data_IF_232845024863
#
_entry.id   IF_232845024863
#
_cell.length_a   1.000
_cell.length_b   1.000
_cell.length_c   1.000
_cell.angle_alpha   90.00
_cell.angle_beta   90.00
_cell.angle_gamma   90.00
#
_symmetry.space_group_name_H-M   'P 1'
#
loop_
_entity.id
_entity.type
_entity.pdbx_description
1 polymer ?
#
# COMPACT_ATOMS: atom_id res chain seq x y z
N UNK A 1 -16.43 2.63 24.59
CA UNK A 1 -15.77 2.81 23.48
C UNK A 1 -16.56 1.84 22.68
N UNK A 2 -16.67 2.48 21.20
CA UNK A 2 -17.05 1.07 20.43
C UNK A 2 -15.78 0.39 20.11
N UNK A 3 -16.49 -1.02 20.29
CA UNK A 3 -15.70 -2.30 19.74
C UNK A 3 -15.25 -2.29 18.26
N UNK A 4 -13.75 -2.61 17.85
CA UNK A 4 -13.25 -2.28 16.80
C UNK A 4 -13.47 -3.19 15.65
N UNK A 5 -14.22 -3.56 14.77
CA UNK A 5 -13.65 -5.44 13.68
C UNK A 5 -13.37 -4.67 12.23
N UNK A 6 -12.01 -5.16 11.83
CA UNK A 6 -12.29 -4.65 10.22
C UNK A 6 -12.43 -6.13 9.56
N UNK A 7 -12.60 -5.68 8.45
CA UNK A 7 -13.03 -7.06 7.47
C UNK A 7 -12.10 -6.61 6.32
N UNK A 8 -11.05 -7.53 6.04
CA UNK A 8 -10.49 -7.12 4.54
C UNK A 8 -9.29 -7.93 4.30
N UNK A 9 -8.56 -7.93 3.13
CA UNK A 9 -7.88 -8.83 2.36
C UNK A 9 -6.42 -8.54 2.97
N UNK A 10 -6.34 -9.20 4.71
CA UNK A 10 -5.21 -9.14 5.22
C UNK A 10 -5.19 -10.78 5.92
N UNK A 11 -3.70 -10.37 6.60
CA UNK A 11 -3.51 -11.65 7.00
C UNK A 11 -2.31 -10.85 8.11
N UNK A 12 -2.14 -11.73 9.09
CA UNK A 12 -1.13 -11.38 10.21
C UNK A 12 0.46 -11.41 9.47
N UNK A 13 0.80 -10.69 9.52
CA UNK A 13 2.33 -10.03 8.82
C UNK A 13 3.61 -11.26 8.66
N UNK A 14 3.49 -11.67 9.62
CA UNK A 14 4.76 -12.95 9.43
C UNK A 14 3.83 -14.00 8.61
N UNK A 15 2.34 -14.42 8.77
CA UNK A 15 1.88 -15.41 7.45
C UNK A 15 1.75 -14.94 6.18
N UNK A 16 1.71 -13.43 6.19
CA UNK A 16 1.25 -12.55 4.56
C UNK A 16 3.06 -12.66 4.43
N UNK A 17 3.91 -12.70 4.89
CA UNK A 17 5.24 -12.77 4.49
C UNK A 17 5.79 -14.24 3.75
N UNK A 18 5.69 -15.34 5.06
CA UNK A 18 5.21 -16.68 4.25
C UNK A 18 4.76 -16.94 3.09
N UNK A 19 3.36 -16.32 2.85
CA UNK A 19 2.68 -16.19 1.44
C UNK A 19 3.25 -15.36 0.56
N UNK A 20 4.09 -14.86 0.45
CA UNK A 20 4.50 -13.90 -0.52
C UNK A 20 5.53 -14.57 -1.35
N UNK A 21 6.91 -15.00 -0.23
CA UNK A 21 8.10 -15.66 -0.14
C UNK A 21 7.50 -17.03 -0.98
N UNK A 22 6.86 -17.29 -0.73
CA UNK A 22 5.55 -18.75 -1.59
C UNK A 22 5.36 -18.27 -3.16
N UNK A 23 5.28 -16.87 -2.94
CA UNK A 23 4.27 -16.06 -4.33
C UNK A 23 2.86 -16.34 -4.47
N UNK A 24 2.33 -16.82 -3.23
CA UNK A 24 1.04 -16.62 -2.99
C UNK A 24 0.07 -15.20 -3.14
N UNK A 25 0.62 -14.15 -2.74
CA UNK A 25 -0.12 -13.23 -2.32
C UNK A 25 -0.26 -12.59 -3.65
N UNK A 26 -1.79 -11.86 -3.52
CA UNK A 26 -1.92 -10.72 -4.34
C UNK A 26 -1.81 -9.47 -3.94
N UNK A 27 -1.59 -8.80 -4.70
CA UNK A 27 -1.53 -6.78 -3.88
C UNK A 27 -0.89 -6.67 -2.80
N UNK A 28 0.57 -6.82 -2.73
CA UNK A 28 1.30 -6.38 -1.31
C UNK A 28 1.23 -5.31 -0.75
N UNK A 29 0.85 -4.27 -1.84
CA UNK A 29 1.08 -3.07 -1.05
C UNK A 29 -0.56 -2.64 -0.32
N UNK A 30 -1.37 -3.08 -0.97
CA UNK A 30 -2.63 -3.12 -0.83
C UNK A 30 -2.83 -3.83 1.35
N UNK A 31 -2.12 -4.94 1.09
CA UNK A 31 -1.60 -5.81 2.50
C UNK A 31 -1.10 -4.72 3.49
N UNK A 32 0.08 -4.14 2.65
CA UNK A 32 0.90 -3.00 3.50
C UNK A 32 0.40 -2.17 4.27
N UNK A 33 -0.78 -0.95 3.32
CA UNK A 33 -1.67 0.03 3.91
C UNK A 33 -2.54 -0.71 4.96
N UNK A 34 -3.24 -1.96 5.39
CA UNK A 34 -3.94 -2.54 6.02
C UNK A 34 -3.17 -2.47 7.17
N UNK A 35 -2.09 -3.30 7.28
CA UNK A 35 -1.12 -3.54 7.96
C UNK A 35 -0.90 -2.39 9.11
N UNK A 36 -0.17 -1.50 8.41
CA UNK A 36 0.24 -0.03 9.13
C UNK A 36 -1.21 0.27 9.58
N UNK A 37 -2.24 0.15 9.23
CA UNK A 37 -3.46 0.63 9.82
C UNK A 37 -4.04 -0.20 10.71
N UNK A 38 -3.82 -1.38 10.66
CA UNK A 38 -3.85 -2.37 11.96
C UNK A 38 -2.97 -1.73 13.35
N UNK A 39 -1.60 -2.17 12.82
CA UNK A 39 -0.66 -1.69 14.10
C UNK A 39 -0.69 -0.26 14.55
N UNK A 40 -1.26 0.31 14.29
CA UNK A 40 -1.40 2.26 14.41
C UNK A 40 -2.79 2.00 15.76
N UNK A 41 -3.92 1.23 15.22
CA UNK A 41 -5.24 1.61 15.85
C UNK A 41 -4.97 0.24 17.08
N UNK A 42 -4.34 -0.77 16.78
CA UNK A 42 -3.66 -1.60 17.90
C UNK A 42 -3.42 -0.99 18.86
N UNK A 43 -2.22 0.30 18.58
CA UNK A 43 -1.46 0.61 20.05
C UNK A 43 -2.65 1.70 20.42
N UNK A 44 -3.61 1.51 20.50
CA UNK A 44 -4.81 2.81 20.90
C UNK A 44 -5.97 2.42 21.62
N UNK A 45 -6.26 0.79 21.06
CA UNK A 45 -7.68 0.01 21.48
C UNK A 45 -7.10 -1.40 20.93
N UNK A 46 -8.15 -2.05 21.60
CA UNK A 46 -8.36 -3.03 20.85
C UNK A 46 -9.10 -3.50 19.62
N UNK A 47 -8.30 -4.21 18.55
CA UNK A 47 -9.15 -4.69 17.16
C UNK A 47 -9.17 -6.20 16.94
N UNK A 48 -10.21 -6.56 16.26
CA UNK A 48 -10.47 -7.57 15.69
C UNK A 48 -10.44 -7.65 14.05
N UNK A 49 -9.75 -8.61 13.49
CA UNK A 49 -9.80 -8.84 12.16
C UNK A 49 -10.31 -9.77 11.70
N UNK A 50 -10.81 -9.55 11.21
CA UNK A 50 -11.93 -10.43 10.08
C UNK A 50 -10.66 -11.06 8.78
N UNK A 51 -10.45 -12.12 8.37
CA UNK A 51 -9.18 -11.64 7.29
C UNK A 51 -10.26 -12.39 6.05
N UNK A 52 -10.17 -12.00 5.13
CA UNK A 52 -10.43 -12.73 3.64
C UNK A 52 -9.03 -12.30 2.91
N UNK A 53 -7.88 -13.62 2.95
CA UNK A 53 -7.22 -13.93 2.76
C UNK A 53 -6.42 -13.99 1.52
N UNK A 54 -5.42 -12.84 0.71
CA UNK A 54 -5.09 -12.24 -0.95
C UNK A 54 -4.82 -13.56 -1.35
N UNK A 55 -5.37 -14.73 -1.64
CA UNK A 55 -4.83 -15.88 -2.23
C UNK A 55 -4.85 -15.73 -3.50
N UNK A 56 -3.96 -16.59 -4.08
CA UNK A 56 -4.05 -16.38 -5.86
C UNK A 56 -4.99 -18.01 -6.08
N UNK A 57 -6.15 -17.50 -7.27
CA UNK A 57 -6.94 -18.84 -7.58
C UNK A 57 -6.20 -20.07 -7.71
N UNK A 58 -5.00 -19.64 -8.55
CA UNK A 58 -4.19 -20.45 -9.03
C UNK A 58 -3.44 -21.62 -7.57
N UNK A 59 -3.28 -20.95 -6.62
CA UNK A 59 -2.91 -21.55 -5.60
C UNK A 59 -2.74 -23.11 -5.23
N UNK A 60 -1.51 -24.37 -5.13
CA UNK A 60 -1.99 -25.27 -4.39
C UNK A 60 -2.64 -25.42 -3.45
N UNK A 61 -2.76 -24.56 -2.70
CA UNK A 61 -3.73 -24.34 -1.57
C UNK A 61 -5.08 -24.70 -1.34
N UNK A 62 -6.14 -25.87 -1.57
CA UNK A 62 -7.22 -26.17 -1.92
C UNK A 62 -7.83 -25.89 -1.00
N UNK A 63 -7.26 -26.36 0.42
CA UNK A 63 -7.89 -26.08 2.27
C UNK A 63 -7.44 -25.09 2.72
N UNK A 64 -7.99 -24.13 3.31
CA UNK A 64 -7.29 -22.79 4.23
C UNK A 64 -8.10 -23.03 5.49
N UNK A 65 -7.20 -23.89 6.73
CA UNK A 65 -7.71 -24.02 8.07
C UNK A 65 -8.22 -22.87 9.06
N UNK A 66 -9.02 -23.27 10.06
CA UNK A 66 -9.71 -21.89 11.02
C UNK A 66 -8.04 -21.52 11.94
N UNK A 67 -7.93 -20.40 12.15
CA UNK A 67 -6.69 -19.94 12.47
C UNK A 67 -6.84 -18.68 13.32
N UNK A 68 -6.68 -18.57 14.56
CA UNK A 68 -6.83 -17.21 15.69
C UNK A 68 -5.21 -16.99 15.84
N UNK A 69 -4.72 -15.58 15.37
CA UNK A 69 -3.19 -14.92 15.71
C UNK A 69 -3.80 -14.10 16.77
N UNK A 70 -2.84 -13.69 17.62
CA UNK A 70 -3.01 -12.79 18.59
C UNK A 70 -1.26 -12.11 18.35
N UNK A 71 -1.73 -10.37 18.05
CA UNK A 71 -0.47 -9.78 17.65
C UNK A 71 -0.52 -8.21 18.72
N UNK A 72 -0.15 -8.41 19.98
CA UNK A 72 -0.69 -6.97 20.86
C UNK A 72 -2.07 -7.15 20.90
N UNK A 73 -2.62 -5.66 20.54
CA UNK A 73 -4.04 -5.71 20.84
C UNK A 73 -4.96 -6.31 19.86
N UNK A 74 -3.89 -6.89 19.07
CA UNK A 74 -4.75 -7.15 18.17
C UNK A 74 -5.33 -8.48 17.87
N UNK A 75 -6.53 -9.21 17.54
CA UNK A 75 -6.51 -10.55 17.16
C UNK A 75 -7.68 -11.20 15.61
N UNK A 76 -6.51 -11.60 14.83
CA UNK A 76 -6.55 -12.11 13.36
C UNK A 76 -7.17 -13.34 13.40
N UNK A 77 -8.49 -13.35 12.83
CA UNK A 77 -9.48 -14.75 12.85
C UNK A 77 -9.56 -14.72 11.36
N UNK A 78 -8.82 -16.04 11.02
CA UNK A 78 -9.12 -16.59 9.61
C UNK A 78 -10.06 -17.94 9.61
N UNK A 79 -10.78 -17.44 9.02
CA UNK A 79 -12.16 -18.65 8.98
C UNK A 79 -11.40 -19.57 8.18
N UNK A 80 -12.13 -21.08 8.27
CA UNK A 80 -11.95 -22.32 7.16
C UNK A 80 -12.42 -22.05 5.86
N UNK A 81 -11.60 -22.29 4.88
CA UNK A 81 -12.52 -22.50 3.09
C UNK A 81 -11.77 -23.08 2.70
N UNK A 82 -12.33 -23.69 1.42
CA UNK A 82 -12.24 -24.24 0.03
C UNK A 82 -11.99 -22.99 -0.74
N UNK A 83 -10.35 -23.46 -1.47
CA UNK A 83 -10.12 -22.04 -2.45
C UNK A 83 -10.25 -22.61 -3.78
N UNK A 84 -11.27 -22.65 -3.87
CA UNK A 84 -12.35 -23.11 -5.22
C UNK A 84 -13.17 -21.35 -5.53
N UNK A 85 -13.34 -20.90 -6.99
CA UNK A 85 -14.09 -19.96 -7.04
C UNK A 85 -15.06 -19.34 -6.87
N UNK A 86 -15.88 -20.60 -6.71
CA UNK A 86 -18.03 -20.19 -5.77
C UNK A 86 -17.76 -20.55 -4.59
N UNK A 87 -17.01 -21.79 -3.93
CA UNK A 87 -17.04 -22.08 -2.41
C UNK A 87 -16.61 -20.75 -1.95
N UNK A 88 -15.38 -20.27 -2.15
CA UNK A 88 -14.43 -19.44 -0.79
C UNK A 88 -15.40 -18.25 -0.37
N UNK A 89 -16.16 -17.59 -1.37
CA UNK A 89 -17.27 -16.21 -0.86
C UNK A 89 -18.21 -16.52 -0.44
N UNK A 90 -18.66 -17.74 -0.55
CA UNK A 90 -19.66 -18.96 0.13
C UNK A 90 -19.81 -18.43 2.04
N UNK A 91 -18.43 -19.39 1.46
CA UNK A 91 -18.18 -19.99 2.67
C UNK A 91 -17.35 -18.93 3.90
N UNK A 92 -16.65 -18.04 3.63
CA UNK A 92 -16.90 -16.74 4.25
C UNK A 92 -17.64 -16.48 4.68
N UNK A 93 -17.82 -15.53 3.62
CA UNK A 93 -19.25 -14.97 4.17
C UNK A 93 -20.46 -15.53 5.22
N UNK A 94 -20.82 -16.97 5.09
CA UNK A 94 -21.50 -17.54 6.07
C UNK A 94 -20.66 -17.85 7.06
N UNK A 95 -19.29 -18.30 7.75
CA UNK A 95 -18.53 -17.77 8.84
C UNK A 95 -18.56 -16.45 8.86
N UNK A 96 -18.25 -15.60 8.18
CA UNK A 96 -18.48 -14.17 9.24
C UNK A 96 -19.42 -13.76 9.97
N UNK A 97 -20.74 -13.91 9.13
CA UNK A 97 -22.10 -14.04 10.19
C UNK A 97 -22.46 -14.35 10.76
N UNK A 98 -21.98 -15.81 10.40
CA UNK A 98 -22.25 -16.19 12.08
C UNK A 98 -21.26 -15.77 13.20
N UNK A 99 -20.09 -15.48 12.95
CA UNK A 99 -19.51 -14.52 13.82
C UNK A 99 -19.57 -13.21 14.19
N UNK A 100 -20.11 -12.83 13.66
CA UNK A 100 -20.92 -11.44 13.97
C UNK A 100 -22.05 -11.16 14.58
N UNK A 101 -22.81 -12.20 13.96
CA UNK A 101 -24.15 -12.63 14.55
C UNK A 101 -24.24 -12.88 16.25
N UNK A 102 -22.63 -13.89 16.69
CA UNK A 102 -22.51 -14.23 18.01
C UNK A 102 -21.70 -12.82 18.58
N UNK A 103 -20.56 -12.12 17.85
CA UNK A 103 -20.49 -10.77 18.70
C UNK A 103 -21.42 -9.85 18.97
N UNK A 104 -22.29 -9.60 18.36
CA UNK A 104 -23.70 -8.99 18.66
C UNK A 104 -24.57 -9.01 19.39
N UNK A 105 -24.95 -10.57 19.68
CA UNK A 105 -25.09 -11.05 20.66
C UNK A 105 -24.70 -10.76 22.27
N UNK A 106 -23.24 -10.99 22.38
CA UNK A 106 -22.59 -11.01 23.55
C UNK A 106 -22.01 -9.74 23.81
N UNK A 107 -22.12 -8.80 22.95
CA UNK A 107 -22.11 -7.62 23.11
C UNK A 107 -23.05 -6.56 23.65
N UNK A 108 -22.35 -5.63 24.61
CA UNK A 108 -23.57 -4.67 24.86
C UNK A 108 -22.79 -3.39 24.53
N UNK A 109 -21.94 -3.39 23.80
CA UNK A 109 -21.46 -2.31 23.21
C UNK A 109 -21.56 -1.66 21.72
N UNK A 110 -21.64 -0.36 21.28
CA UNK A 110 -21.99 -0.39 19.63
C UNK A 110 -20.50 -1.12 18.94
N UNK A 111 -20.49 -1.49 17.96
CA UNK A 111 -19.34 -1.74 16.82
C UNK A 111 -19.40 -0.91 15.68
N UNK A 112 -18.13 -0.92 15.42
CA UNK A 112 -17.69 -0.56 14.50
C UNK A 112 -17.19 -1.18 13.39
N UNK A 113 -17.77 -1.36 12.17
CA UNK A 113 -17.24 -2.20 11.65
C UNK A 113 -16.05 -1.35 10.10
N UNK A 114 -14.88 -1.45 10.18
CA UNK A 114 -13.98 -1.33 8.83
C UNK A 114 -13.84 -1.83 7.92
N UNK A 115 -14.44 -1.38 7.10
CA UNK A 115 -14.41 -1.86 5.79
C UNK A 115 -13.49 -1.80 4.58
N UNK A 116 -12.57 -3.14 4.22
CA UNK A 116 -12.00 -3.05 3.29
C UNK A 116 -12.64 -3.06 2.09
N UNK A 117 -12.72 -1.58 1.43
CA UNK A 117 -13.40 -1.31 0.36
C UNK A 117 -12.84 -1.55 -1.22
N UNK A 118 -11.81 -2.15 -0.96
CA UNK A 118 -11.31 -2.84 -2.53
C UNK A 118 -11.94 -4.26 -2.66
N UNK A 119 -12.70 -4.74 -1.54
CA UNK A 119 -13.08 -6.12 -1.11
C UNK A 119 -14.63 -6.04 -1.23
N UNK A 120 -15.10 -6.75 -2.79
CA UNK A 120 -16.36 -6.73 -3.15
C UNK A 120 -17.13 -7.63 -1.75
N UNK A 121 -16.48 -8.99 -1.04
CA UNK A 121 -16.92 -9.68 -0.27
C UNK A 121 -17.26 -8.71 0.58
N UNK A 122 -15.88 -8.30 1.30
CA UNK A 122 -16.32 -7.13 2.36
C UNK A 122 -17.64 -6.41 2.45
N UNK A 123 -17.53 -6.06 1.54
CA UNK A 123 -19.11 -4.85 0.87
C UNK A 123 -20.15 -5.36 1.45
N UNK A 124 -20.06 -6.55 0.32
CA UNK A 124 -21.32 -7.68 0.65
C UNK A 124 -21.70 -8.09 2.00
N UNK A 125 -20.64 -8.46 2.74
CA UNK A 125 -20.93 -8.68 4.08
C UNK A 125 -21.25 -7.45 5.06
N UNK A 126 -20.62 -6.35 4.84
CA UNK A 126 -21.39 -4.83 5.79
C UNK A 126 -22.66 -4.49 4.98
N UNK A 127 -23.19 -4.90 3.90
CA UNK A 127 -24.51 -4.30 3.65
C UNK A 127 -25.56 -5.07 4.52
N UNK A 128 -25.17 -6.02 4.81
CA UNK A 128 -26.40 -7.16 5.84
C UNK A 128 -26.43 -6.09 7.04
N UNK A 129 -25.84 -5.18 7.60
CA UNK A 129 -25.44 -5.14 8.65
C UNK A 129 -26.18 -3.03 8.98
N UNK A 130 -26.13 -2.40 7.89
CA UNK A 130 -26.03 -1.16 7.72
C UNK A 130 -27.06 -0.38 8.36
N UNK A 131 -28.01 -1.18 8.13
CA UNK A 131 -29.05 -0.86 9.50
C UNK A 131 -29.96 -1.65 10.52
N UNK A 132 -28.29 -2.33 10.85
CA UNK A 132 -28.57 -2.54 12.47
C UNK A 132 -28.23 -1.30 13.33
N UNK A 133 -29.05 -1.27 14.75
CA UNK A 133 -29.12 0.12 15.87
C UNK A 133 -27.97 0.31 16.02
N UNK A 134 -26.81 -0.99 16.06
CA UNK A 134 -25.33 -0.85 17.56
C UNK A 134 -24.38 -1.33 16.45
N UNK A 135 -24.49 -1.36 14.79
CA UNK A 135 -23.48 -1.28 14.31
C UNK A 135 -23.26 0.33 13.28
N UNK A 136 -22.45 0.51 13.16
CA UNK A 136 -21.47 1.72 12.25
C UNK A 136 -20.86 0.64 11.54
N UNK A 137 -20.28 0.91 9.89
CA UNK A 137 -19.85 0.87 8.62
C UNK A 137 -18.60 1.85 8.46
N UNK A 138 -17.20 1.59 8.29
CA UNK A 138 -16.52 2.82 7.57
C UNK A 138 -16.01 2.26 6.81
N UNK A 139 -16.27 2.61 4.92
CA UNK A 139 -15.39 2.12 4.02
C UNK A 139 -14.45 2.65 3.85
N UNK A 140 -13.37 1.63 3.72
CA UNK A 140 -11.68 2.17 3.51
C UNK A 140 -11.58 2.14 1.89
N UNK A 141 -10.64 2.68 1.43
CA UNK A 141 -10.55 2.78 -0.05
C UNK A 141 -9.26 3.48 -0.58
N UNK A 142 -8.24 2.40 -1.18
CA UNK A 142 -6.97 2.80 -1.52
C UNK A 142 -7.15 2.92 -2.98
N UNK A 143 -8.16 2.19 -3.80
CA UNK A 143 -7.66 1.95 -5.40
C UNK A 143 -9.58 2.18 -6.13
N UNK A 144 -9.29 2.77 -6.88
CA UNK A 144 -10.75 3.18 -7.88
C UNK A 144 -10.45 1.50 -8.21
N UNK A 145 -12.32 1.02 -8.61
CA UNK A 145 -12.43 -0.29 -9.34
C UNK A 145 -12.44 0.03 -10.53
N UNK A 146 -12.43 1.38 -11.37
CA UNK A 146 -12.45 2.06 -12.29
C UNK A 146 -10.50 1.30 -13.08
N UNK A 147 -9.85 1.85 -11.97
CA UNK A 147 -8.33 1.05 -12.66
C UNK A 147 -8.07 -0.08 -12.64
N UNK A 148 -9.04 -0.97 -12.25
CA UNK A 148 -8.45 -2.52 -12.40
C UNK A 148 -9.27 -3.18 -13.82
N UNK A 149 -7.66 -3.26 -14.37
CA UNK A 149 -7.64 -4.01 -15.93
C UNK A 149 -8.81 -5.19 -15.77
N UNK A 150 -9.17 -5.52 -16.88
CA UNK A 150 -10.25 -6.28 -17.19
C UNK A 150 -11.32 -6.54 -16.14
N UNK A 151 -12.17 -5.43 -15.66
CA UNK A 151 -13.12 -5.70 -14.92
C UNK A 151 -14.50 -5.40 -15.30
N UNK A 152 -15.38 -5.82 -15.77
CA UNK A 152 -16.64 -5.67 -16.43
C UNK A 152 -17.51 -4.66 -15.50
N UNK A 153 -18.58 -4.03 -16.67
CA UNK A 153 -18.67 -2.88 -16.31
C UNK A 153 -20.02 -3.36 -14.83
N UNK A 154 -20.80 -4.06 -15.12
CA UNK A 154 -21.33 -5.42 -14.35
C UNK A 154 -20.76 -5.05 -12.70
N UNK A 155 -19.48 -5.22 -12.81
CA UNK A 155 -18.83 -5.67 -11.79
C UNK A 155 -18.48 -4.26 -10.92
N UNK A 156 -18.16 -3.45 -11.96
CA UNK A 156 -17.79 -2.27 -11.02
C UNK A 156 -19.04 -1.28 -10.75
N UNK A 157 -20.32 -1.78 -11.19
CA UNK A 157 -21.95 -1.20 -10.51
C UNK A 157 -21.60 -1.88 -9.28
N UNK A 158 -22.02 -3.03 -9.27
CA UNK A 158 -21.67 -3.87 -8.00
C UNK A 158 -21.03 -3.65 -7.25
N UNK A 159 -20.15 -3.01 -7.50
CA UNK A 159 -18.94 -2.58 -6.61
C UNK A 159 -19.10 -1.01 -5.35
N UNK A 160 -19.72 -0.19 -6.19
CA UNK A 160 -20.40 0.78 -6.57
C UNK A 160 -21.54 0.73 -5.33
N UNK A 161 -22.61 -0.12 -5.77
CA UNK A 161 -23.54 -0.11 -4.88
C UNK A 161 -23.40 -0.94 -3.44
N UNK A 162 -22.64 -1.86 -3.23
CA UNK A 162 -22.12 -2.70 -1.81
C UNK A 162 -21.56 -1.55 -1.25
N UNK A 163 -20.72 -0.60 -2.00
CA UNK A 163 -20.02 0.21 -0.91
C UNK A 163 -20.55 1.85 -0.47
N UNK A 164 -21.18 2.51 -1.44
CA UNK A 164 -22.26 3.22 -1.18
C UNK A 164 -22.77 3.80 0.01
N UNK A 165 -23.17 2.30 0.76
CA UNK A 165 -23.34 2.29 1.68
C UNK A 165 -23.53 2.74 3.21
N UNK A 166 -22.14 2.79 3.24
CA UNK A 166 -21.30 2.91 4.80
C UNK A 166 -21.83 4.56 5.18
N UNK A 167 -21.74 4.62 6.52
CA UNK A 167 -21.76 5.57 7.55
C UNK A 167 -20.83 6.37 7.45
N UNK A 168 -19.56 5.69 7.26
CA UNK A 168 -18.58 6.72 7.18
C UNK A 168 -17.74 6.52 5.79
N UNK A 169 -16.52 7.42 5.69
CA UNK A 169 -15.58 6.76 4.89
C UNK A 169 -14.01 6.94 5.13
N UNK A 170 -13.22 6.49 4.87
CA UNK A 170 -11.90 6.79 4.58
C UNK A 170 -11.21 6.49 3.21
N UNK A 171 -10.37 7.42 2.50
CA UNK A 171 -9.99 7.27 1.46
C UNK A 171 -8.54 8.10 0.80
N UNK A 172 -7.68 7.42 -0.25
CA UNK A 172 -6.21 8.07 0.32
C UNK A 172 -6.52 9.46 -1.32
N UNK A 173 -7.69 9.62 -1.81
CA UNK A 173 -7.97 11.21 -2.06
C UNK A 173 -9.36 11.54 -1.97
N UNK A 174 -9.43 12.98 -2.43
CA UNK A 174 -11.00 13.17 -2.15
C UNK A 174 -11.43 12.90 -3.09
N UNK A 175 -11.14 12.83 -4.48
CA UNK A 175 -11.30 12.50 -5.74
C UNK A 175 -12.00 10.93 -5.71
N UNK A 176 -10.92 9.88 -4.87
CA UNK A 176 -11.56 8.48 -4.47
C UNK A 176 -12.96 8.67 -4.25
N UNK A 177 -12.89 9.41 -2.94
CA UNK A 177 -13.99 9.01 -2.09
C UNK A 177 -15.08 9.89 -2.81
N UNK A 178 -15.30 11.06 -3.11
CA UNK A 178 -15.96 11.23 -4.05
C UNK A 178 -17.22 10.01 -5.06
N UNK A 179 -15.98 9.51 -5.53
CA UNK A 179 -16.53 8.09 -6.18
C UNK A 179 -17.09 7.28 -5.22
N UNK A 180 -17.32 7.05 -4.62
CA UNK A 180 -18.26 6.31 -3.22
C UNK A 180 -19.35 6.83 -2.16
N UNK A 181 -18.78 8.23 -1.83
CA UNK A 181 -20.07 9.10 -0.86
C UNK A 181 -20.42 9.70 -1.60
N UNK A 182 -21.19 9.83 -2.69
CA UNK A 182 -21.92 10.93 -3.26
C UNK A 182 -22.93 11.46 -2.84
N UNK A 183 -23.12 10.91 -1.27
CA UNK A 183 -24.25 11.66 -0.13
C UNK A 183 -23.14 12.49 0.80
N UNK A 184 -21.97 12.69 0.55
CA UNK A 184 -21.12 13.46 1.12
C UNK A 184 -21.30 12.98 3.05
N UNK A 185 -21.52 11.85 3.51
CA UNK A 185 -21.63 11.92 4.55
C UNK A 185 -19.93 12.09 5.42
N UNK A 186 -19.89 11.47 6.51
CA UNK A 186 -19.11 11.53 7.15
C UNK A 186 -17.38 11.02 6.12
N UNK A 187 -16.28 11.97 5.92
CA UNK A 187 -15.33 11.23 5.57
C UNK A 187 -13.65 11.76 5.99
N UNK A 188 -13.02 10.77 5.69
CA UNK A 188 -11.77 11.14 5.91
C UNK A 188 -10.60 10.85 4.95
N UNK A 189 -9.86 12.03 4.55
CA UNK A 189 -9.10 11.85 3.43
C UNK A 189 -7.28 11.42 4.24
N UNK A 190 -7.06 10.17 3.69
CA UNK A 190 -6.05 9.46 4.42
C UNK A 190 -4.92 9.05 3.25
N UNK A 191 -3.91 10.44 2.73
CA UNK A 191 -3.17 9.84 1.70
C UNK A 191 -1.99 8.42 1.76
N UNK A 192 -1.60 8.38 3.15
CA UNK A 192 -1.00 6.99 3.23
C UNK A 192 -0.43 7.17 4.51
N UNK A 193 -0.12 5.78 4.93
CA UNK A 193 0.60 5.93 6.33
C UNK A 193 1.98 5.14 6.00
N UNK A 194 3.28 6.01 7.19
CA UNK A 194 4.48 5.51 6.70
C UNK A 194 4.78 4.85 8.03
N UNK A 195 6.13 4.20 7.96
CA UNK A 195 6.83 3.77 9.27
C UNK A 195 8.02 3.93 9.00
N UNK A 196 8.32 4.26 10.55
CA UNK A 196 9.81 4.59 10.43
C UNK A 196 10.69 3.26 9.68
N UNK A 197 12.28 3.46 8.58
CA UNK A 197 12.33 2.60 8.57
C UNK A 197 14.44 2.88 9.39
N UNK A 198 14.98 1.48 9.31
CA UNK A 198 16.04 1.62 9.81
C UNK A 198 16.81 1.02 8.80
N UNK A 199 17.83 1.94 8.05
CA UNK A 199 19.02 1.61 7.28
C UNK A 199 19.84 1.01 7.85
N UNK A 200 20.56 -0.31 7.03
CA UNK A 200 21.71 -0.55 6.70
C UNK A 200 22.45 -0.44 5.78
N UNK A 201 23.76 -0.31 5.31
CA UNK A 201 24.55 -0.82 3.90
C UNK A 201 23.99 -1.85 3.58
N UNK A 202 23.96 -1.99 2.42
CA UNK A 202 23.01 -3.85 1.51
C UNK A 202 24.38 -3.98 0.52
N UNK A 203 24.72 -3.10 0.07
CA UNK A 203 26.09 -2.63 -1.45
C UNK A 203 27.14 -2.19 -1.05
N UNK A 204 28.11 -2.70 -1.68
CA UNK A 204 29.56 -2.26 -1.11
C UNK A 204 29.69 -0.75 -1.97
N UNK A 205 29.44 -0.50 -2.63
CA UNK A 205 29.25 0.72 -3.66
C UNK A 205 27.73 1.46 -3.61
N UNK A 206 27.87 2.78 -3.60
CA UNK A 206 26.74 3.69 -3.46
C UNK A 206 25.84 3.22 -4.47
N UNK A 207 24.54 3.29 -4.73
CA UNK A 207 23.59 3.11 -5.89
C UNK A 207 22.28 3.78 -5.82
N UNK A 208 22.13 3.77 -6.55
CA UNK A 208 20.75 4.38 -7.10
C UNK A 208 19.77 3.22 -7.50
N UNK A 209 18.73 3.66 -6.65
CA UNK A 209 17.85 2.25 -6.38
C UNK A 209 16.30 2.66 -6.78
N UNK A 210 15.95 1.71 -7.16
CA UNK A 210 14.28 1.38 -7.85
C UNK A 210 13.72 0.08 -6.87
N UNK A 211 12.52 -0.04 -6.80
CA UNK A 211 11.78 -1.13 -6.36
C UNK A 211 10.12 -0.84 -6.22
N UNK A 212 9.55 -1.75 -6.96
CA UNK A 212 8.04 -1.52 -6.99
C UNK A 212 7.73 -2.51 -8.31
N UNK A 213 6.92 -2.17 -8.54
CA UNK A 213 6.00 -3.41 -9.79
C UNK A 213 6.60 -3.06 -11.47
N UNK A 214 7.41 -4.10 -12.41
CA UNK A 214 8.13 -3.64 -13.28
C UNK A 214 7.70 -3.79 -14.27
N UNK A 215 6.62 -2.62 -14.93
CA UNK A 215 5.86 -2.57 -15.81
C UNK A 215 6.76 -1.05 -16.80
N UNK A 216 6.35 -0.97 -18.20
CA UNK A 216 6.78 -0.06 -18.72
C UNK A 216 6.27 1.34 -18.42
N UNK A 217 4.84 1.27 -18.40
CA UNK A 217 4.20 2.21 -18.11
C UNK A 217 4.82 3.16 -16.56
N UNK A 218 5.88 2.48 -15.97
CA UNK A 218 6.28 2.83 -14.82
C UNK A 218 7.84 3.65 -15.19
N UNK A 219 8.12 3.59 -15.66
CA UNK A 219 9.60 4.48 -16.74
C UNK A 219 10.76 3.52 -16.18
N UNK A 220 10.32 2.35 -16.05
CA UNK A 220 11.51 1.53 -15.71
C UNK A 220 12.57 1.18 -16.29
N UNK A 221 12.26 0.79 -18.34
CA UNK A 221 13.60 0.76 -18.73
C UNK A 221 13.85 2.04 -19.26
N UNK A 222 12.94 3.39 -19.21
CA UNK A 222 13.60 4.38 -19.42
C UNK A 222 14.79 5.15 -18.29
N UNK A 223 14.37 4.70 -17.41
CA UNK A 223 15.50 4.72 -16.21
C UNK A 223 16.79 3.82 -16.44
N UNK A 224 16.55 3.01 -16.89
CA UNK A 224 17.83 2.00 -17.80
C UNK A 224 18.70 2.67 -18.15
N UNK A 225 17.74 3.50 -19.46
CA UNK A 225 18.57 3.76 -20.61
C UNK A 225 18.94 5.03 -20.25
N UNK A 226 18.71 6.00 -19.25
CA UNK A 226 18.91 7.06 -19.16
C UNK A 226 20.43 6.92 -18.17
N UNK A 227 20.43 6.44 -17.69
CA UNK A 227 21.71 5.75 -16.66
C UNK A 227 22.64 5.12 -17.68
N UNK A 228 22.40 4.08 -18.40
CA UNK A 228 23.58 4.10 -19.67
C UNK A 228 24.23 4.98 -20.03
N UNK A 229 23.14 5.68 -20.97
CA UNK A 229 23.69 6.85 -21.20
C UNK A 229 24.41 8.14 -20.69
N UNK A 230 24.11 8.37 -19.06
CA UNK A 230 24.94 9.29 -18.61
C UNK A 230 26.38 8.72 -17.89
N UNK A 231 26.51 6.77 -17.73
CA UNK A 231 27.82 6.36 -17.52
C UNK A 231 28.29 6.86 -16.06
N UNK A 232 27.55 7.09 -15.43
CA UNK A 232 27.94 7.21 -14.09
C UNK A 232 29.30 6.39 -13.16
N UNK A 233 30.20 7.52 -12.94
CA UNK A 233 31.41 6.38 -12.07
C UNK A 233 31.18 5.65 -10.79
N UNK A 234 31.60 5.04 -10.35
CA UNK A 234 31.64 4.50 -9.14
C UNK A 234 30.24 4.58 -8.61
N UNK A 235 29.37 4.71 -9.28
CA UNK A 235 27.50 4.16 -8.32
C UNK A 235 26.86 2.86 -9.11
N UNK A 236 26.15 2.49 -8.74
CA UNK A 236 25.54 1.36 -9.58
C UNK A 236 23.99 1.55 -9.33
N UNK A 237 23.13 0.51 -10.37
CA UNK A 237 21.86 1.00 -10.66
C UNK A 237 20.97 -0.10 -9.81
N UNK A 238 20.69 -0.47 -8.99
CA UNK A 238 20.02 -1.30 -8.26
C UNK A 238 18.36 -1.74 -8.85
N UNK A 239 18.39 -2.75 -9.00
CA UNK A 239 16.81 -2.72 -9.35
C UNK A 239 15.82 -3.70 -8.50
N UNK A 240 14.67 -3.81 -7.99
CA UNK A 240 14.25 -4.92 -7.17
C UNK A 240 12.63 -4.62 -7.74
N UNK A 241 11.59 -6.03 -7.64
CA UNK A 241 10.75 -6.20 -8.09
C UNK A 241 10.26 -7.09 -9.26
N UNK A 242 9.09 -7.17 -9.24
CA UNK A 242 8.70 -8.26 -10.60
C UNK A 242 7.44 -7.63 -11.37
N UNK A 243 7.17 -8.03 -12.88
CA UNK A 243 6.59 -7.74 -13.66
C UNK A 243 6.71 -7.79 -15.10
N UNK A 244 6.07 -7.79 -16.06
CA UNK A 244 6.62 -7.82 -17.75
C UNK A 244 7.63 -8.07 -18.14
N UNK A 245 8.26 -6.95 -17.50
CA UNK A 245 9.58 -6.64 -18.19
C UNK A 245 11.07 -7.47 -17.43
N UNK A 246 10.60 -7.88 -16.11
CA UNK A 246 11.76 -8.50 -15.36
C UNK A 246 12.75 -9.23 -16.52
N UNK A 247 12.30 -10.05 -17.43
CA UNK A 247 13.11 -10.91 -17.84
C UNK A 247 14.38 -10.03 -18.76
N UNK A 248 13.30 -8.37 -19.79
CA UNK A 248 14.87 -7.78 -20.24
C UNK A 248 15.73 -6.84 -19.08
N UNK A 249 15.17 -6.61 -18.09
CA UNK A 249 16.43 -6.08 -17.01
C UNK A 249 17.02 -7.08 -16.44
N UNK A 250 16.64 -8.01 -16.27
CA UNK A 250 17.87 -9.54 -16.19
C UNK A 250 18.86 -9.24 -17.03
N UNK A 251 18.43 -9.18 -18.28
CA UNK A 251 19.37 -10.07 -19.86
C UNK A 251 20.12 -8.25 -19.95
N UNK A 252 19.70 -6.78 -19.42
CA UNK A 252 20.48 -5.88 -19.41
C UNK A 252 21.96 -5.78 -18.20
N UNK A 253 21.09 -6.63 -17.10
CA UNK A 253 21.85 -6.56 -15.81
C UNK A 253 23.54 -7.74 -16.23
N UNK A 254 22.93 -8.58 -16.92
CA UNK A 254 23.94 -9.41 -17.17
C UNK A 254 24.86 -9.09 -18.34
N UNK A 255 24.94 -7.89 -19.13
CA UNK A 255 25.42 -7.27 -20.17
C UNK A 255 25.95 -6.06 -19.56
N UNK A 256 25.75 -5.13 -18.43
CA UNK A 256 26.14 -3.92 -17.44
C UNK A 256 26.44 -4.65 -16.63
N UNK A 257 27.87 -4.17 -16.35
CA UNK A 257 28.36 -4.81 -14.79
C UNK A 257 27.57 -3.92 -13.45
N UNK A 258 27.75 -2.87 -13.80
CA UNK A 258 26.77 -1.73 -13.08
C UNK A 258 25.61 -1.75 -12.65
N UNK A 259 24.62 -2.86 -13.47
CA UNK A 259 23.21 -2.87 -13.35
C UNK A 259 22.96 -4.43 -12.68
N UNK A 260 22.55 -4.14 -11.48
CA UNK A 260 21.98 -5.08 -10.72
C UNK A 260 20.28 -5.19 -10.46
N UNK A 261 19.85 -6.65 -10.65
CA UNK A 261 18.70 -6.94 -10.65
C UNK A 261 18.56 -7.84 -9.35
N UNK A 262 17.84 -7.47 -8.51
CA UNK A 262 17.87 -8.18 -7.38
C UNK A 262 16.54 -9.05 -7.09
N UNK A 263 15.46 -9.22 -8.34
CA UNK A 263 14.44 -10.24 -8.09
C UNK A 263 13.53 -9.07 -7.79
N UNK A 264 12.71 -10.24 -7.24
CA UNK A 264 11.20 -9.40 -5.92
C UNK A 264 12.02 -9.95 -4.53
N UNK A 265 12.15 -8.58 -3.56
CA UNK A 265 12.53 -8.93 -2.73
C UNK A 265 11.35 -8.77 -1.35
N UNK A 266 11.54 -9.48 -0.59
CA UNK A 266 10.93 -9.33 0.69
C UNK A 266 10.89 -7.72 1.38
N UNK A 267 9.80 -7.19 1.76
CA UNK A 267 9.35 -5.95 2.12
C UNK A 267 10.37 -5.55 3.48
N UNK A 268 10.79 -6.52 3.85
CA UNK A 268 12.05 -6.24 5.21
C UNK A 268 13.11 -5.35 4.55
N UNK A 269 13.89 -6.35 3.37
CA UNK A 269 14.82 -6.35 2.47
C UNK A 269 14.91 -5.25 1.53
N UNK A 270 13.58 -5.00 1.17
CA UNK A 270 13.54 -3.57 0.09
C UNK A 270 13.33 -2.42 0.94
N UNK A 271 13.03 -2.42 2.34
CA UNK A 271 13.38 -0.96 3.36
C UNK A 271 14.42 -1.05 3.31
N UNK A 272 15.64 -2.10 3.54
CA UNK A 272 17.34 -1.95 3.98
C UNK A 272 17.79 -1.28 2.54
N UNK A 273 17.50 -2.16 1.48
CA UNK A 273 17.68 -1.44 0.33
C UNK A 273 17.71 0.00 0.24
N UNK A 274 16.26 0.27 0.42
CA UNK A 274 15.85 1.90 0.15
C UNK A 274 16.53 2.84 1.46
N UNK A 275 16.54 2.17 2.24
CA UNK A 275 17.34 3.08 3.39
C UNK A 275 19.08 3.28 3.10
N UNK A 276 19.59 2.28 2.72
CA UNK A 276 20.78 2.46 1.77
C UNK A 276 21.15 2.88 0.84
N UNK A 277 20.09 3.50 0.22
CA UNK A 277 19.96 3.95 -1.25
C UNK A 277 20.80 5.58 -1.08
N UNK A 278 22.20 5.72 -2.04
CA UNK A 278 22.21 6.89 -2.48
C UNK A 278 21.53 7.67 -3.26
N UNK A 279 20.49 7.37 -3.60
CA UNK A 279 19.24 7.91 -4.28
C UNK A 279 18.47 6.84 -4.44
N UNK A 280 16.76 7.04 -3.90
CA UNK A 280 15.83 6.20 -4.49
C UNK A 280 15.19 7.34 -5.66
N UNK A 281 14.37 6.10 -6.98
CA UNK A 281 14.42 6.82 -8.30
C UNK A 281 12.92 6.25 -8.46
N UNK A 282 11.71 7.27 -8.49
CA UNK A 282 10.49 6.81 -9.20
C UNK A 282 10.24 7.97 -10.46
N UNK A 283 10.19 7.02 -11.44
CA UNK A 283 10.64 6.93 -12.59
C UNK A 283 9.14 7.53 -13.92
N UNK A 284 8.13 6.99 -12.88
CA UNK A 284 6.97 6.94 -13.54
C UNK A 284 6.42 8.29 -13.66
N UNK A 285 5.70 8.33 -15.22
CA UNK A 285 5.27 9.52 -16.02
C UNK A 285 4.08 9.88 -15.43
N UNK A 286 4.00 11.19 -15.14
CA UNK A 286 2.53 11.28 -14.74
C UNK A 286 1.66 11.10 -15.29
N UNK A 287 0.58 10.32 -15.08
CA UNK A 287 -0.68 10.43 -15.52
C UNK A 287 -2.20 10.83 -15.00
N UNK A 288 -2.39 11.99 -15.51
CA UNK A 288 -3.94 12.96 -14.20
C UNK A 288 -4.90 12.02 -14.37
N UNK A 289 -5.04 11.08 -14.89
CA UNK A 289 -6.49 10.20 -14.68
C UNK A 289 -6.06 9.34 -13.40
N UNK A 290 -4.22 8.71 -13.41
CA UNK A 290 -4.50 8.10 -12.18
C UNK A 290 -4.27 8.78 -10.98
N UNK A 291 -3.35 9.80 -11.00
CA UNK A 291 -2.56 10.41 -9.85
C UNK A 291 -3.79 11.30 -9.18
N UNK A 292 -4.86 11.86 -9.54
CA UNK A 292 -6.18 12.42 -9.26
C UNK A 292 -6.54 11.33 -8.68
N UNK A 293 -6.95 9.74 -8.56
CA UNK A 293 -7.29 8.84 -7.08
C UNK A 293 -6.43 7.88 -6.78
N UNK A 294 -4.98 8.10 -6.58
CA UNK A 294 -3.53 7.23 -6.61
C UNK A 294 -2.82 8.00 -6.05
N UNK A 295 -2.27 7.67 -4.91
CA UNK A 295 -0.94 8.34 -4.50
C UNK A 295 0.27 7.05 -4.26
N UNK A 296 1.57 7.76 -5.05
CA UNK A 296 2.66 6.76 -5.25
C UNK A 296 3.14 6.19 -4.14
N UNK A 297 2.44 5.19 -3.59
CA UNK A 297 3.00 4.68 -2.04
C UNK A 297 4.75 4.37 -2.01
N UNK A 298 5.20 4.25 -3.20
CA UNK A 298 6.77 3.62 -3.38
C UNK A 298 7.62 5.10 -2.77
N UNK A 299 7.34 6.28 -3.47
CA UNK A 299 7.68 7.40 -3.10
C UNK A 299 7.49 7.57 -1.89
N UNK A 300 6.17 7.52 -0.71
CA UNK A 300 6.48 7.67 0.37
C UNK A 300 7.16 7.00 1.28
N UNK A 301 7.32 5.31 0.63
CA UNK A 301 8.00 4.71 1.22
C UNK A 301 9.82 5.32 1.00
N UNK A 302 10.01 5.59 0.51
CA UNK A 302 11.33 6.24 -0.07
C UNK A 302 11.67 7.25 0.50
N UNK A 303 10.57 8.30 0.69
CA UNK A 303 10.68 9.72 1.83
C UNK A 303 11.14 8.90 2.99
N UNK A 304 10.10 7.84 3.44
CA UNK A 304 10.37 7.24 4.55
C UNK A 304 11.51 6.53 5.12
N UNK A 305 12.33 6.21 4.40
CA UNK A 305 13.07 5.13 4.33
C UNK A 305 14.69 6.52 4.71
N UNK A 306 14.75 7.83 4.62
CA UNK A 306 15.31 8.89 4.85
C UNK A 306 16.90 9.00 3.69
N UNK A 307 16.65 8.14 2.82
CA UNK A 307 17.57 8.13 1.92
C UNK A 307 17.12 9.31 1.04
N UNK A 308 18.21 10.20 0.44
CA UNK A 308 17.33 11.15 -0.88
C UNK A 308 16.67 10.58 -1.73
N UNK A 309 15.75 11.21 -2.12
CA UNK A 309 14.67 10.83 -3.16
C UNK A 309 14.64 11.62 -4.59
N UNK A 310 14.71 11.22 -5.79
CA UNK A 310 14.08 11.77 -6.93
C UNK A 310 12.75 11.03 -7.61
N UNK A 311 12.14 12.10 -7.92
CA UNK A 311 10.81 11.58 -8.43
C UNK A 311 10.41 12.53 -9.46
N UNK A 312 9.20 12.31 -10.42
CA UNK A 312 8.38 13.03 -11.43
C UNK A 312 7.47 13.54 -9.84
N UNK A 313 6.59 14.80 -10.81
CA UNK A 313 6.29 15.83 -9.83
C UNK A 313 4.67 15.66 -10.09
N UNK A 314 4.63 14.83 -9.09
CA UNK A 314 3.26 14.06 -8.43
C UNK A 314 2.28 15.37 -7.51
N UNK A 315 1.45 15.37 -7.43
CA UNK A 315 0.57 17.12 -6.68
C UNK A 315 0.82 16.86 -5.33
N UNK A 316 0.55 15.71 -4.95
CA UNK A 316 0.21 15.44 -3.33
C UNK A 316 1.52 15.93 -2.58
N UNK A 317 2.63 15.25 -3.72
CA UNK A 317 4.37 14.60 -3.29
C UNK A 317 4.90 16.43 -3.25
N UNK A 318 4.59 17.50 -4.41
CA UNK A 318 5.16 18.18 -3.96
C UNK A 318 3.78 19.12 -3.45
N UNK A 319 3.11 18.85 -3.14
CA UNK A 319 2.68 20.20 -1.78
C UNK A 319 2.70 19.68 -0.60
N UNK A 320 3.33 18.20 -0.23
CA UNK A 320 3.88 17.91 1.21
C UNK A 320 5.20 18.20 1.54
N UNK A 321 6.14 18.15 0.29
CA UNK A 321 7.79 17.89 0.06
C UNK A 321 8.59 18.58 -0.61
N UNK A 322 8.54 19.51 -1.29
CA UNK A 322 8.97 19.94 -2.33
C UNK A 322 10.10 20.35 -2.23
N UNK A 323 10.45 21.34 -0.71
CA UNK A 323 11.59 22.09 -0.38
C UNK A 323 12.66 20.93 -0.14
N UNK A 324 12.56 19.16 0.43
CA UNK A 324 13.06 18.05 0.54
C UNK A 324 13.49 16.58 -0.54
N UNK A 325 13.09 17.38 -1.50
CA UNK A 325 13.14 16.18 -2.53
C UNK A 325 13.76 16.26 -3.50
N UNK A 326 13.49 15.43 -4.43
CA UNK A 326 14.27 15.85 -5.82
C UNK A 326 13.55 15.51 -7.01
N UNK A 327 13.43 16.16 -8.32
CA UNK A 327 12.23 16.42 -9.14
C UNK A 327 13.14 15.49 -10.26
N UNK A 328 12.34 14.75 -11.22
CA UNK A 328 12.45 14.75 -12.81
C UNK A 328 11.51 15.45 -13.22
N UNK A 329 11.67 16.72 -14.13
CA UNK A 329 11.02 17.71 -14.96
C UNK A 329 10.52 16.67 -15.99
N UNK A 330 11.04 16.09 -17.05
CA UNK A 330 10.47 15.42 -17.81
C UNK A 330 10.68 13.96 -17.90
N UNK A 331 9.89 13.06 -18.25
CA UNK A 331 9.61 11.64 -17.66
C UNK A 331 10.71 11.03 -18.97
N UNK A 332 11.09 11.72 -20.01
CA UNK A 332 12.07 10.78 -21.27
C UNK A 332 13.07 10.17 -21.13
N UNK A 333 13.85 9.67 -21.57
CA UNK A 333 15.38 9.03 -21.28
C UNK A 333 16.21 10.26 -21.05
N UNK A 334 16.49 11.23 -21.90
CA UNK A 334 17.12 12.37 -21.57
C UNK A 334 16.66 13.59 -20.14
N UNK A 335 15.52 13.68 -19.75
CA UNK A 335 14.87 14.02 -19.09
C UNK A 335 15.44 13.76 -17.74
N UNK A 336 15.57 12.27 -17.50
CA UNK A 336 15.81 11.38 -16.32
C UNK A 336 17.15 11.43 -16.15
N UNK A 337 17.76 11.63 -17.28
CA UNK A 337 19.53 11.22 -17.55
C UNK A 337 20.08 12.91 -16.77
N UNK A 338 19.38 14.11 -16.98
CA UNK A 338 19.74 15.31 -16.99
C UNK A 338 19.25 15.25 -15.33
N UNK A 339 17.99 14.86 -14.77
CA UNK A 339 17.86 14.98 -13.44
C UNK A 339 18.49 14.09 -12.65
N UNK A 340 19.12 12.84 -12.79
CA UNK A 340 20.36 12.23 -12.55
C UNK A 340 21.38 12.65 -12.41
N UNK A 341 22.20 13.33 -13.31
CA UNK A 341 23.23 14.36 -13.09
C UNK A 341 23.02 15.09 -12.92
N UNK A 342 22.06 15.96 -12.40
CA UNK A 342 21.88 17.30 -11.48
C UNK A 342 22.13 16.97 -10.37
N UNK A 343 21.62 15.72 -9.41
CA UNK A 343 21.39 15.18 -8.31
C UNK A 343 22.75 14.40 -7.87
N UNK A 344 23.75 13.66 -8.72
CA UNK A 344 24.74 13.42 -8.83
C UNK A 344 26.23 14.22 -8.86
N UNK A 345 25.85 15.51 -9.32
CA UNK A 345 27.28 16.55 -8.84
C UNK A 345 26.57 17.59 -8.15
N UNK A 346 25.44 17.60 -7.50
CA UNK A 346 24.66 18.08 -6.18
C UNK A 346 25.69 17.81 -4.89
N UNK A 347 25.94 18.64 -3.73
CA UNK A 347 26.42 18.41 -2.78
C UNK A 347 25.86 17.24 -2.08
N UNK A 348 25.80 16.05 -1.81
CA UNK A 348 25.24 15.14 -1.12
C UNK A 348 24.89 15.27 0.40
N UNK A 349 25.36 15.73 1.27
CA UNK A 349 25.74 16.25 2.46
C UNK A 349 24.02 16.96 2.81
N UNK A 350 24.28 18.08 1.83
CA UNK A 350 22.63 18.72 1.85
C UNK A 350 21.66 17.80 1.11
N UNK A 351 21.80 17.35 0.42
CA UNK A 351 20.91 16.16 -0.11
C UNK A 351 20.37 15.28 0.82
N UNK A 352 21.16 14.89 1.46
CA UNK A 352 20.56 13.83 3.08
C UNK A 352 20.22 14.43 4.36
N UNK A 353 20.64 15.99 4.30
CA UNK A 353 19.62 16.83 5.34
C UNK A 353 18.38 16.97 4.95
N UNK A 354 18.15 17.49 3.69
CA UNK A 354 16.76 17.24 3.13
C UNK A 354 15.97 15.85 3.54
N UNK A 355 16.62 15.18 2.87
CA UNK A 355 16.19 13.67 2.99
C UNK A 355 15.69 13.51 4.78
N UNK A 356 16.29 13.80 5.18
CA UNK A 356 16.12 13.47 6.64
C UNK A 356 15.06 14.19 6.94
N UNK A 357 14.97 15.72 6.89
CA UNK A 357 13.69 16.60 7.01
C UNK A 357 12.30 16.25 6.54
N UNK A 358 12.41 15.73 5.02
CA UNK A 358 11.18 14.93 4.26
C UNK A 358 11.23 13.19 5.19
N UNK A 359 11.80 12.90 5.83
CA UNK A 359 11.52 11.68 6.86
C UNK A 359 10.80 12.43 7.70
N UNK A 360 11.63 13.00 8.35
CA UNK A 360 10.63 13.48 9.96
C UNK A 360 9.36 13.85 9.58
N UNK A 361 9.42 14.84 8.51
CA UNK A 361 7.61 15.49 8.24
C UNK A 361 6.96 14.06 7.77
N UNK A 362 7.11 13.08 7.05
CA UNK A 362 6.71 12.04 7.05
C UNK A 362 6.00 11.27 7.82
N UNK A 363 7.32 10.73 8.91
CA UNK A 363 6.44 10.27 9.86
C UNK A 363 5.46 10.69 11.25
N UNK A 364 6.07 12.30 11.12
CA UNK A 364 4.85 13.17 11.60
C UNK A 364 3.79 13.53 11.35
N UNK A 365 3.25 13.70 10.58
CA UNK A 365 2.32 13.78 9.55
C UNK A 365 1.42 12.21 9.27
N UNK A 366 1.91 11.58 8.77
CA UNK A 366 1.41 10.01 8.53
C UNK A 366 2.09 9.12 9.13
N UNK A 367 3.13 8.89 9.88
CA UNK A 367 3.44 7.73 10.83
C UNK A 367 2.28 6.51 11.35
N UNK A 368 2.36 5.86 11.42
CA UNK A 368 1.20 4.69 11.61
C UNK A 368 0.60 5.18 13.24
N UNK A 369 1.75 5.16 14.10
CA UNK A 369 0.92 5.72 15.43
C UNK A 369 0.22 6.63 15.52
N UNK A 370 0.57 8.31 14.63
CA UNK A 370 -0.16 9.53 15.01
C UNK A 370 -1.31 8.97 13.99
N UNK A 371 -1.32 7.85 12.64
CA UNK A 371 -2.95 7.91 12.34
C UNK A 371 -3.67 6.88 12.98
N UNK A 372 -3.16 6.18 14.07
CA UNK A 372 -4.10 5.12 14.63
C UNK A 372 -4.79 6.14 15.43
N UNK A 373 -3.68 6.97 16.33
CA UNK A 373 -4.70 8.00 17.01
C UNK A 373 -5.66 8.41 16.86
N UNK A 374 -5.33 9.40 15.40
CA UNK A 374 -5.87 10.31 14.83
C UNK A 374 -7.06 9.29 14.38
N UNK A 375 -7.36 8.30 13.62
CA UNK A 375 -8.18 7.29 13.25
C UNK A 375 -9.49 7.14 14.50
N UNK A 376 -9.10 6.88 15.61
CA UNK A 376 -9.61 6.05 16.58
C UNK A 376 -10.30 7.52 17.24
N UNK A 377 -9.75 9.03 16.86
CA UNK A 377 -10.54 9.71 17.60
C UNK A 377 -11.35 10.17 16.97
N UNK A 378 -11.16 10.42 15.53
CA UNK A 378 -12.16 10.30 14.50
C UNK A 378 -13.45 9.53 14.53
N UNK A 379 -13.36 8.32 14.60
CA UNK A 379 -14.45 7.24 14.74
C UNK A 379 -14.80 7.57 16.13
N UNK A 380 -14.48 7.67 17.57
CA UNK A 380 -15.41 7.99 18.24
C UNK A 380 -16.35 9.61 18.75
N UNK A 381 -15.61 10.67 17.72
CA UNK A 381 -16.91 11.65 17.50
C UNK A 381 -17.92 11.13 16.42
N UNK A 382 -17.83 10.17 15.41
CA UNK A 382 -18.91 9.74 14.61
C UNK A 382 -19.66 9.42 15.82
N UNK A 383 -21.04 10.60 16.11
CA UNK A 383 -22.23 10.03 16.77
C UNK A 383 -23.26 9.97 16.12
#
# INVERSE_FOLDING_TARGET
>A
MAKLILIGSVLPPIIFQQWLDAGEVINPSHQLFLTRLIEGVSNQQTLQVLCLPPVKKTSSKLFMPENIYRLGQTMYIQFPFLNQRWLRPMSLSFQMHRYLKKTIRQSTENIMLLIDGNSRLAGSIASRYQHHPRIQTIGIFTDSPKQISNLRPQHIRSWYRLHRQHHAYIGITETLLNEFNPSKKPQWVLPCIVDAMEGAKQHDRPYVFFSGALYERYGVETLIHAYLQLKPKNIDLLMAGFGPVSQRIEQLSQQHRQIKFLGLLNPTLTRKYQAGAYVNVNPRPLDEALDNVAIPSKVLDYISSGAPTLTTRHPFIEAQFNDYIHYIDDSSVDGIRIALKRFLSADYGLAQTKANKAKNLALTSFGKEKIGYDLVTWINALK
#
